data_IF_470834196683
#
_entry.id   IF_470834196683
#
_cell.length_a   1.000
_cell.length_b   1.000
_cell.length_c   1.000
_cell.angle_alpha   90.00
_cell.angle_beta   90.00
_cell.angle_gamma   90.00
#
_symmetry.space_group_name_H-M   'P 1'
#
loop_
_entity.id
_entity.type
_entity.pdbx_description
1 polymer ?
#
# COMPACT_ATOMS: atom_id res chain seq x y z
N UNK A 1 1.53 5.71 -15.96
CA UNK A 1 0.92 6.37 -14.50
C UNK A 1 1.40 5.95 -13.18
N UNK A 2 1.91 6.60 -12.95
CA UNK A 2 2.84 6.67 -11.63
C UNK A 2 1.67 6.48 -10.09
N UNK A 3 2.15 5.76 -9.85
CA UNK A 3 1.25 5.22 -8.27
C UNK A 3 2.68 5.07 -7.01
N UNK A 4 2.38 5.73 -6.28
CA UNK A 4 3.70 5.36 -4.89
C UNK A 4 3.09 4.21 -3.94
N UNK A 5 3.61 3.81 -3.31
CA UNK A 5 3.45 2.86 -1.59
C UNK A 5 4.38 3.69 -0.55
N UNK A 6 3.70 3.85 0.64
CA UNK A 6 4.52 4.05 2.08
C UNK A 6 4.09 3.17 2.91
N UNK A 7 5.36 2.77 3.53
CA UNK A 7 4.56 1.90 4.63
C UNK A 7 5.60 3.15 5.99
N UNK A 8 4.44 2.99 6.93
CA UNK A 8 4.38 3.63 8.20
C UNK A 8 5.60 3.33 9.54
N UNK A 9 5.41 2.53 9.19
CA UNK A 9 6.82 1.72 10.21
C UNK A 9 6.46 2.30 11.91
N UNK A 10 7.61 2.89 12.16
CA UNK A 10 7.07 3.50 14.19
C UNK A 10 7.57 4.65 13.87
N UNK A 11 7.42 5.50 12.69
CA UNK A 11 7.75 6.91 12.27
C UNK A 11 6.83 8.23 13.42
N UNK A 12 6.54 8.94 13.40
CA UNK A 12 5.89 10.11 14.44
C UNK A 12 5.02 10.28 12.98
N UNK A 13 3.94 10.68 13.17
CA UNK A 13 3.03 11.24 12.29
C UNK A 13 3.51 12.64 11.29
N UNK A 14 4.42 13.13 11.95
CA UNK A 14 5.07 14.12 11.59
C UNK A 14 5.92 13.87 10.33
N UNK A 15 7.09 12.90 10.45
CA UNK A 15 7.19 12.33 9.58
C UNK A 15 6.91 11.65 8.73
N UNK A 16 5.90 10.83 8.49
CA UNK A 16 5.21 10.74 7.50
C UNK A 16 4.59 11.22 6.97
N UNK A 17 3.49 12.24 7.11
CA UNK A 17 3.64 13.33 6.59
C UNK A 17 4.33 14.31 5.69
N UNK A 18 5.60 14.26 6.03
CA UNK A 18 6.81 14.84 5.46
C UNK A 18 6.87 14.23 4.39
N UNK A 19 7.57 13.26 4.56
CA UNK A 19 7.90 12.22 3.77
C UNK A 19 6.63 12.21 2.34
N UNK A 20 5.31 12.27 2.77
CA UNK A 20 4.32 12.17 1.65
C UNK A 20 4.26 13.60 0.87
N UNK A 21 4.56 14.88 1.75
CA UNK A 21 4.85 16.10 1.18
C UNK A 21 6.21 16.13 0.44
N UNK A 22 7.13 15.57 0.58
CA UNK A 22 8.44 15.54 0.28
C UNK A 22 7.60 14.67 -1.82
N UNK A 23 7.22 14.21 -1.95
CA UNK A 23 6.52 13.23 -2.95
C UNK A 23 5.42 13.92 -3.71
N UNK A 24 4.85 15.03 -2.95
CA UNK A 24 3.88 15.49 -3.70
C UNK A 24 2.34 14.84 -3.89
N UNK A 25 2.10 13.85 -2.47
CA UNK A 25 1.09 12.98 -2.38
C UNK A 25 -0.06 13.92 -2.30
N UNK A 26 -1.19 13.49 -2.71
CA UNK A 26 -2.23 13.84 -2.57
C UNK A 26 -3.51 13.34 -1.65
N UNK A 27 -3.24 12.26 -2.08
CA UNK A 27 -4.03 11.26 -1.22
C UNK A 27 -3.63 9.78 -0.84
N UNK A 28 -4.30 9.59 0.77
CA UNK A 28 -3.51 8.29 0.66
C UNK A 28 -4.26 6.96 1.16
N UNK A 29 -3.92 5.78 -0.18
CA UNK A 29 -5.18 5.07 0.38
C UNK A 29 -4.56 3.54 1.23
N UNK A 30 -4.90 3.17 2.60
CA UNK A 30 -5.05 2.63 3.62
C UNK A 30 -5.29 0.94 2.99
N UNK A 31 -3.98 0.49 2.77
CA UNK A 31 -4.78 -1.64 2.44
C UNK A 31 -4.32 -2.08 3.95
N UNK A 32 -4.35 -1.51 4.97
CA UNK A 32 -4.10 -2.09 6.46
C UNK A 32 -5.40 -3.38 6.63
N UNK A 33 -5.11 -4.09 6.93
CA UNK A 33 -6.28 -5.23 7.31
C UNK A 33 -6.54 -5.23 8.96
N UNK A 34 -5.57 -5.10 9.38
CA UNK A 34 -5.56 -4.37 11.05
C UNK A 34 -5.19 -3.12 11.16
N UNK A 35 -5.88 -2.24 11.29
CA UNK A 35 -5.33 -0.37 10.77
C UNK A 35 -5.05 -0.13 13.00
N UNK A 36 -4.71 -0.82 13.40
CA UNK A 36 -4.71 -0.74 14.89
C UNK A 36 -2.73 -1.53 15.63
N UNK A 37 -3.01 -0.62 16.46
CA UNK A 37 -1.44 -1.02 17.24
C UNK A 37 -1.19 -0.28 18.29
N UNK A 38 -1.18 -1.51 19.54
CA UNK A 38 -0.65 -0.71 20.94
C UNK A 38 0.83 -0.17 20.80
N UNK A 39 1.55 -0.17 20.27
CA UNK A 39 3.07 0.26 19.67
C UNK A 39 2.79 1.36 18.77
N UNK A 40 2.56 1.61 18.19
CA UNK A 40 2.02 2.73 17.19
C UNK A 40 0.84 3.35 16.73
N UNK A 41 -0.01 4.24 17.78
CA UNK A 41 -1.01 4.96 17.73
C UNK A 41 -1.64 5.57 17.32
N UNK A 42 -0.14 6.70 16.88
CA UNK A 42 -0.41 7.20 15.67
C UNK A 42 -0.90 7.21 15.00
N UNK A 43 -0.89 5.86 14.26
CA UNK A 43 -1.39 5.50 12.72
C UNK A 43 -2.60 4.54 12.98
N UNK A 44 -2.99 4.30 14.40
CA UNK A 44 -4.63 3.49 14.19
C UNK A 44 -5.12 4.59 13.31
N UNK A 45 -6.38 3.91 12.40
CA UNK A 45 -7.21 4.20 11.72
C UNK A 45 -7.66 5.65 11.83
N UNK A 46 -8.63 6.00 12.69
CA UNK A 46 -9.41 6.88 13.25
C UNK A 46 -8.23 8.40 13.47
N UNK A 47 -7.34 7.87 13.78
CA UNK A 47 -6.04 9.17 14.31
C UNK A 47 -5.49 9.17 13.13
N UNK A 48 -4.95 8.28 12.12
CA UNK A 48 -4.18 8.78 11.03
C UNK A 48 -5.25 9.70 10.44
N UNK A 49 -6.43 9.04 9.83
CA UNK A 49 -7.32 9.65 8.82
C UNK A 49 -7.67 11.41 9.46
N UNK A 50 -7.81 11.42 10.65
CA UNK A 50 -7.49 12.67 11.32
C UNK A 50 -6.44 13.51 11.21
N UNK A 51 -5.24 13.34 11.08
CA UNK A 51 -4.47 13.73 11.11
C UNK A 51 -3.70 14.32 9.95
N UNK A 52 -3.91 13.16 8.65
CA UNK A 52 -4.27 13.37 7.28
C UNK A 52 -4.96 14.47 6.51
N UNK A 53 -6.00 14.07 7.51
CA UNK A 53 -7.23 15.05 6.61
C UNK A 53 -6.70 16.71 6.91
N UNK A 54 -6.10 16.82 8.42
CA UNK A 54 -6.09 17.59 8.76
C UNK A 54 -5.05 18.75 8.40
N UNK A 55 -4.03 17.78 7.91
CA UNK A 55 -2.83 18.13 6.86
C UNK A 55 -3.24 18.68 5.11
N UNK A 56 -4.29 18.41 5.05
CA UNK A 56 -4.62 18.69 3.67
C UNK A 56 -4.38 17.16 2.43
N UNK A 57 -4.31 15.97 2.99
CA UNK A 57 -4.67 14.80 2.41
C UNK A 57 -5.72 14.34 2.15
N UNK A 58 -6.24 13.62 1.23
CA UNK A 58 -7.03 12.66 1.15
C UNK A 58 -6.89 11.30 1.55
N UNK A 59 -7.71 10.88 2.81
CA UNK A 59 -7.68 9.84 3.34
C UNK A 59 -8.80 8.79 2.97
N UNK A 60 -8.68 7.13 2.51
CA UNK A 60 -9.10 6.63 1.90
C UNK A 60 -8.52 5.03 2.40
N UNK A 61 -9.70 4.54 2.99
CA UNK A 61 -9.54 2.97 3.68
C UNK A 61 -9.82 2.20 2.54
N UNK A 62 -9.08 1.33 2.03
CA UNK A 62 -9.31 0.20 0.86
C UNK A 62 -8.90 -0.93 1.61
N UNK A 63 -9.15 -1.38 2.53
CA UNK A 63 -8.78 -3.00 2.81
C UNK A 63 -9.93 -4.22 2.49
N UNK A 64 -11.07 -4.00 2.46
CA UNK A 64 -11.95 -4.73 1.84
C UNK A 64 -11.27 -5.45 0.30
N UNK A 65 -11.15 -4.20 -0.32
CA UNK A 65 -10.44 -4.18 -1.68
C UNK A 65 -8.91 -4.88 -2.07
N UNK A 66 -8.34 -4.59 -0.64
CA UNK A 66 -6.24 -4.68 -1.11
C UNK A 66 -5.99 -5.32 0.13
N UNK A 67 -6.48 -5.20 1.17
CA UNK A 67 -5.82 -6.06 1.95
C UNK A 67 -5.34 -7.53 2.14
N UNK A 68 -4.12 -7.75 2.59
CA UNK A 68 -3.75 -9.21 2.50
C UNK A 68 -4.60 -10.06 3.17
N UNK A 69 -5.25 -9.66 4.23
CA UNK A 69 -6.70 -10.68 5.01
C UNK A 69 -7.81 -10.39 4.14
N UNK A 70 -8.17 -11.77 3.30
CA UNK A 70 -9.14 -11.75 2.32
C UNK A 70 -10.35 -11.81 2.83
N UNK A 71 -11.81 -11.48 2.55
CA UNK A 71 -12.89 -11.59 2.99
C UNK A 71 -13.55 -12.90 2.67
N UNK A 72 -13.18 -13.14 1.07
CA UNK A 72 -13.31 -14.80 0.26
C UNK A 72 -12.60 -15.34 1.04
N UNK A 73 -13.47 -17.00 1.65
CA UNK A 73 -12.31 -17.96 2.15
C UNK A 73 -11.84 -18.63 0.42
N UNK A 74 -12.05 -18.40 -0.42
CA UNK A 74 -12.39 -18.96 -1.87
C UNK A 74 -10.50 -18.79 -1.94
N UNK A 75 -10.02 -17.61 -1.45
CA UNK A 75 -8.95 -17.06 -1.88
C UNK A 75 -7.72 -17.43 -1.13
N UNK A 76 -8.27 -19.04 -0.40
CA UNK A 76 -7.32 -19.10 0.86
C UNK A 76 -6.80 -20.60 -0.02
N UNK A 77 -5.17 -20.92 0.44
CA UNK A 77 -4.92 -22.06 -0.05
C UNK A 77 -5.45 -23.57 0.88
N UNK A 78 -5.26 -23.90 1.38
CA UNK A 78 -5.24 -25.24 1.90
C UNK A 78 -4.44 -25.10 3.36
N UNK A 79 -3.25 -24.30 3.51
CA UNK A 79 -2.51 -24.18 4.31
C UNK A 79 -3.17 -23.15 5.15
N UNK A 80 -4.20 -22.38 4.61
CA UNK A 80 -4.81 -21.12 5.49
C UNK A 80 -4.45 -20.07 5.18
N UNK A 81 -3.54 -19.76 4.26
CA UNK A 81 -3.00 -18.29 3.58
C UNK A 81 -3.71 -18.35 2.34
N UNK A 82 -3.47 -16.22 2.00
CA UNK A 82 -4.37 -16.27 0.61
C UNK A 82 -3.53 -16.44 -0.18
N UNK A 83 -4.43 -17.32 -1.32
CA UNK A 83 -3.06 -17.38 -2.91
C UNK A 83 -3.74 -16.14 -4.04
N UNK A 84 -2.67 -15.57 -3.96
CA UNK A 84 -1.85 -14.40 -4.35
C UNK A 84 -2.66 -14.38 -5.51
N UNK A 85 -2.66 -15.49 -6.65
CA UNK A 85 -3.02 -15.85 -7.83
C UNK A 85 -4.44 -15.91 -8.16
N UNK A 86 -5.43 -16.21 -6.79
CA UNK A 86 -6.60 -16.02 -6.69
C UNK A 86 -7.36 -14.90 -6.52
N UNK A 87 -6.18 -14.10 -5.35
CA UNK A 87 -6.73 -12.84 -4.97
C UNK A 87 -6.81 -11.33 -6.05
N UNK A 88 -6.06 -11.68 -7.50
CA UNK A 88 -5.85 -11.14 -7.93
C UNK A 88 -7.19 -11.06 -9.17
N UNK A 89 -8.07 -12.30 -8.86
CA UNK A 89 -8.90 -12.54 -9.99
C UNK A 89 -10.52 -12.42 -8.61
N UNK A 90 -10.47 -11.53 -7.70
CA UNK A 90 -10.98 -10.97 -6.59
C UNK A 90 -12.15 -9.99 -7.47
N UNK A 91 -13.55 -10.12 -7.36
CA UNK A 91 -14.23 -8.77 -7.76
C UNK A 91 -13.16 -7.52 -7.00
N UNK A 92 -13.64 -7.47 -5.85
CA UNK A 92 -13.45 -6.73 -4.68
C UNK A 92 -11.87 -6.05 -5.18
N UNK A 93 -10.75 -7.19 -5.47
CA UNK A 93 -10.15 -6.83 -5.52
C UNK A 93 -9.41 -6.05 -6.99
N UNK A 94 -10.47 -6.51 -8.45
CA UNK A 94 -10.23 -6.01 -9.00
C UNK A 94 -11.21 -4.41 -9.29
N UNK A 95 -12.10 -4.10 -8.40
CA UNK A 95 -12.49 -3.01 -8.17
C UNK A 95 -11.84 -2.05 -7.36
N UNK A 96 -10.70 -3.08 -6.69
CA UNK A 96 -9.86 -1.82 -5.86
C UNK A 96 -8.85 -1.52 -6.91
N UNK A 97 -8.46 -2.15 -7.58
CA UNK A 97 -7.56 -1.57 -8.84
C UNK A 97 -7.99 -0.62 -9.34
N UNK A 98 -9.12 -0.84 -10.45
CA UNK A 98 -9.94 0.22 -10.85
C UNK A 98 -10.00 1.40 -10.03
N UNK A 99 -10.80 1.40 -8.92
CA UNK A 99 -10.45 2.92 -8.12
C UNK A 99 -8.91 3.36 -8.24
N UNK A 100 -7.97 2.41 -7.89
CA UNK A 100 -7.21 3.55 -7.90
C UNK A 100 -6.96 4.24 -9.48
N UNK A 101 -6.77 3.01 -11.06
CA UNK A 101 -6.80 3.65 -11.53
C UNK A 101 -7.65 5.12 -12.28
N UNK A 102 -9.20 5.12 -11.90
CA UNK A 102 -9.58 6.11 -11.78
C UNK A 102 -8.99 7.43 -11.26
N UNK A 103 -8.29 7.08 -9.93
CA UNK A 103 -8.05 8.18 -9.07
C UNK A 103 -6.98 8.72 -9.87
N UNK A 104 -6.02 8.27 -10.18
CA UNK A 104 -4.88 8.49 -11.37
C UNK A 104 -4.74 9.25 -12.02
N UNK A 105 -5.69 8.62 -13.12
CA UNK A 105 -6.13 9.24 -14.29
C UNK A 105 -6.62 10.46 -14.00
N UNK A 106 -7.93 10.37 -12.87
CA UNK A 106 -8.41 11.90 -12.49
C UNK A 106 -7.08 13.17 -12.07
N UNK A 107 -5.90 13.11 -11.99
CA UNK A 107 -4.10 13.55 -11.57
C UNK A 107 -4.31 13.58 -10.37
N UNK A 108 -4.69 12.78 -9.58
CA UNK A 108 -4.62 12.95 -7.70
C UNK A 108 -2.52 11.76 -7.84
N UNK A 109 -1.98 12.68 -7.33
CA UNK A 109 -1.02 11.38 -6.95
C UNK A 109 -1.24 10.90 -5.37
N UNK A 110 -1.13 8.91 -5.75
CA UNK A 110 -1.77 8.55 -4.60
C UNK A 110 0.02 7.67 -3.76
N UNK A 111 -0.55 7.41 -2.89
CA UNK A 111 0.20 6.78 -1.77
C UNK A 111 -0.21 5.35 -1.46
N UNK A 112 -0.09 4.27 -1.48
CA UNK A 112 -1.06 2.88 -1.30
C UNK A 112 0.40 2.87 0.29
N UNK A 113 -0.99 2.63 1.20
CA UNK A 113 0.13 2.87 3.19
C UNK A 113 -0.33 0.94 3.78
N UNK A 114 0.92 1.51 3.66
CA UNK A 114 1.37 -0.50 4.32
C UNK A 114 1.54 -0.21 5.95
N UNK A 115 2.08 -0.95 6.82
CA UNK A 115 2.69 -1.00 7.70
C UNK A 115 4.21 -0.65 8.06
N UNK A 116 4.58 -1.71 7.23
CA UNK A 116 6.42 -2.08 7.35
C UNK A 116 6.39 -1.18 6.24
N UNK A 117 7.85 -0.58 6.60
CA UNK A 117 8.92 0.37 5.86
C UNK A 117 9.73 -0.15 4.87
N UNK A 118 10.27 -1.55 4.94
CA UNK A 118 10.52 -2.75 4.37
C UNK A 118 9.47 -3.03 2.93
N UNK A 119 9.47 -2.65 1.61
CA UNK A 119 8.53 -3.40 1.04
C UNK A 119 8.08 -4.95 0.64
N UNK A 120 10.23 -5.41 0.79
CA UNK A 120 9.83 -6.55 0.69
C UNK A 120 9.18 -7.56 1.21
N UNK A 121 9.02 -7.21 2.88
CA UNK A 121 8.73 -7.42 4.02
C UNK A 121 6.68 -6.92 3.84
N UNK A 122 6.60 -7.04 2.65
CA UNK A 122 5.12 -5.95 2.55
C UNK A 122 3.83 -6.71 1.55
N UNK A 123 3.04 -6.68 1.91
CA UNK A 123 2.25 -7.66 0.82
C UNK A 123 1.96 -6.21 0.04
N UNK A 124 1.98 -4.82 0.25
CA UNK A 124 2.07 -3.77 -0.54
C UNK A 124 3.05 -4.44 -1.83
N UNK A 125 3.38 -4.85 -1.44
CA UNK A 125 5.10 -4.83 -2.89
C UNK A 125 4.38 -6.66 -3.82
N UNK A 126 4.44 -6.96 -2.80
CA UNK A 126 4.26 -8.61 -3.04
C UNK A 126 3.07 -9.28 -4.20
N UNK A 127 2.11 -8.22 -3.40
CA UNK A 127 0.42 -8.65 -4.29
C UNK A 127 0.28 -7.18 -4.88
N UNK A 128 -0.40 -6.20 -4.29
CA UNK A 128 -0.38 -5.08 -4.56
C UNK A 128 0.21 -4.54 -6.14
N UNK A 129 1.55 -4.04 -5.44
CA UNK A 129 2.83 -3.34 -6.37
C UNK A 129 3.08 -4.49 -7.39
N UNK A 130 3.18 -6.35 -7.52
CA UNK A 130 3.00 -6.86 -8.53
C UNK A 130 1.64 -6.53 -9.67
N UNK A 131 0.65 -6.56 -8.84
CA UNK A 131 -0.63 -6.38 -9.38
C UNK A 131 -0.72 -5.10 -10.85
N UNK A 132 -0.89 -4.40 -9.72
CA UNK A 132 -0.20 -2.68 -10.48
C UNK A 132 0.63 -2.33 -11.42
N UNK A 133 1.61 -3.31 -11.70
CA UNK A 133 2.92 -3.08 -12.30
C UNK A 133 2.14 -4.30 -13.49
N UNK A 134 1.53 -5.29 -13.54
CA UNK A 134 0.83 -5.55 -14.26
C UNK A 134 -0.17 -5.36 -14.96
N UNK A 135 -0.48 -4.37 -14.41
CA UNK A 135 -1.68 -3.71 -14.82
C UNK A 135 -1.22 -2.15 -15.78
N UNK A 136 0.18 -2.37 -16.00
CA UNK A 136 0.95 -0.62 -16.37
C UNK A 136 1.40 0.29 -15.58
N UNK A 137 1.08 0.35 -14.29
CA UNK A 137 1.34 1.08 -13.10
C UNK A 137 2.94 1.37 -13.59
N UNK A 138 3.81 2.29 -13.08
CA UNK A 138 4.84 2.49 -12.52
C UNK A 138 4.98 2.82 -11.36
N UNK A 139 5.22 1.75 -10.28
CA UNK A 139 5.22 1.37 -9.16
C UNK A 139 6.70 2.22 -8.17
N UNK A 140 6.10 3.22 -7.63
CA UNK A 140 7.43 3.72 -7.15
C UNK A 140 6.81 3.22 -5.26
N UNK A 141 7.90 2.80 -4.87
CA UNK A 141 8.33 2.79 -3.10
C UNK A 141 8.76 3.75 -2.59
N UNK A 142 8.30 4.47 -1.43
CA UNK A 142 9.06 5.24 -0.82
C UNK A 142 9.80 4.58 -0.07
N UNK A 143 10.60 4.67 0.22
CA UNK A 143 11.73 4.22 1.47
C UNK A 143 12.11 5.16 2.38
N UNK A 144 12.82 4.65 3.25
CA UNK A 144 12.96 5.29 4.76
C UNK A 144 13.93 6.62 4.88
N UNK A 145 14.85 6.48 3.69
CA UNK A 145 15.77 7.34 3.39
C UNK A 145 15.55 8.79 2.14
N UNK A 146 14.06 8.63 2.17
CA UNK A 146 13.52 9.62 1.28
C UNK A 146 13.97 9.11 -0.30
N UNK A 147 14.77 8.09 -0.67
CA UNK A 147 14.79 7.76 -2.01
C UNK A 147 13.18 6.50 -2.45
N UNK A 148 13.37 6.05 -4.11
CA UNK A 148 12.30 5.28 -4.34
C UNK A 148 12.88 4.06 -4.86
N UNK A 149 12.25 2.95 -4.81
CA UNK A 149 12.77 1.64 -5.20
C UNK A 149 11.57 1.52 -6.20
N UNK A 150 11.73 0.89 -7.63
CA UNK A 150 11.04 0.31 -8.26
C UNK A 150 10.12 -0.75 -7.88
N UNK A 151 9.27 -1.54 -8.55
CA UNK A 151 8.89 -2.73 -8.14
C UNK A 151 9.76 -3.62 -8.64
N UNK A 152 10.45 -3.33 -9.84
CA UNK A 152 11.72 -4.73 -10.32
C UNK A 152 12.60 -4.57 -9.24
N UNK A 153 12.91 -3.72 -9.04
CA UNK A 153 14.21 -3.77 -8.17
C UNK A 153 13.89 -4.41 -6.79
N UNK A 154 12.57 -4.50 -6.28
CA UNK A 154 11.99 -5.17 -5.10
C UNK A 154 12.16 -6.58 -5.48
N UNK A 155 11.65 -6.93 -6.33
CA UNK A 155 11.22 -7.96 -6.78
C UNK A 155 12.81 -8.94 -7.34
N UNK A 156 14.08 -8.37 -7.64
CA UNK A 156 15.04 -8.68 -7.69
C UNK A 156 15.72 -8.58 -6.66
N UNK A 157 15.68 -7.83 -5.99
CA UNK A 157 16.38 -8.19 -4.64
C UNK A 157 16.11 -9.07 -3.59
N UNK A 158 14.39 -9.53 -3.59
CA UNK A 158 13.71 -10.19 -2.62
C UNK A 158 14.70 -12.09 -3.92
N UNK A 159 14.45 -11.54 -5.26
CA UNK A 159 15.71 -12.97 -5.50
C UNK A 159 16.81 -12.80 -5.31
N UNK A 160 17.44 -12.20 -5.11
CA UNK A 160 18.86 -12.17 -4.57
C UNK A 160 18.91 -12.57 -3.23
N UNK A 161 18.06 -12.37 -2.08
CA UNK A 161 17.98 -12.76 -0.97
C UNK A 161 18.14 -13.92 -0.41
N UNK A 162 17.31 -15.06 -1.69
CA UNK A 162 16.75 -16.35 -1.52
C UNK A 162 17.61 -16.85 -2.18
N UNK A 163 18.70 -16.55 -3.39
CA UNK A 163 19.75 -16.85 -4.08
C UNK A 163 20.97 -16.62 -4.04
#
# INVERSE_FOLDING_TARGET
MDIFTIGHSNYSIDRLIDMLRYFNIDCVVDIRGIPYSKYNVQFDKDTIRYSLTKAGFIYIYMAKELAAKRVSKVSYNEEGYADFEKVIHEEDFINGINRLKNGCQKGYKIAILGAMQDPIRCHRSILVGKALRDYGFNVKHILDDYTIASQEDIEKNLLDKYF
#
